data_IF_822899627345
#
_entry.id   IF_822899627345
#
_cell.length_a   1.000
_cell.length_b   1.000
_cell.length_c   1.000
_cell.angle_alpha   90.00
_cell.angle_beta   90.00
_cell.angle_gamma   90.00
#
_symmetry.space_group_name_H-M   'P 1'
#
loop_
_entity.id
_entity.type
_entity.pdbx_description
1 polymer ?
#
# COMPACT_ATOMS: atom_id res chain seq x y z
N UNK A 1 -25.67 -0.99 -1.24
CA UNK A 1 -24.31 -1.61 -1.55
C UNK A 1 -23.02 -1.44 -2.48
N UNK A 2 -23.57 -1.20 -3.49
CA UNK A 2 -22.52 -0.94 -4.98
C UNK A 2 -21.74 0.45 -4.43
N UNK A 3 -22.58 1.29 -4.22
CA UNK A 3 -22.21 2.57 -4.61
C UNK A 3 -20.98 3.31 -3.87
N UNK A 4 -21.19 2.81 -2.44
CA UNK A 4 -19.24 3.25 -1.37
C UNK A 4 -18.63 2.62 -1.93
N UNK A 5 -18.75 1.63 -2.51
CA UNK A 5 -17.94 1.00 -3.32
C UNK A 5 -17.02 1.57 -4.52
N UNK A 6 -18.28 1.70 -5.26
CA UNK A 6 -18.46 2.72 -6.89
C UNK A 6 -17.18 4.02 -6.21
N UNK A 7 -17.69 4.57 -5.52
CA UNK A 7 -17.21 6.00 -5.02
C UNK A 7 -15.65 5.52 -4.76
N UNK A 8 -15.25 4.31 -3.92
CA UNK A 8 -13.99 4.40 -3.96
C UNK A 8 -12.89 3.79 -5.27
N UNK A 9 -13.61 3.24 -5.93
CA UNK A 9 -13.14 2.64 -7.52
C UNK A 9 -13.10 4.05 -8.63
N UNK A 10 -14.10 4.80 -8.42
CA UNK A 10 -14.66 5.88 -9.04
C UNK A 10 -13.06 7.18 -8.77
N UNK A 11 -12.96 7.14 -7.68
CA UNK A 11 -11.76 8.17 -7.05
C UNK A 11 -10.42 7.69 -7.03
N UNK A 12 -10.07 6.61 -7.17
CA UNK A 12 -9.11 5.98 -8.04
C UNK A 12 -8.68 6.12 -9.19
N UNK A 13 -9.62 5.68 -9.71
CA UNK A 13 -9.64 5.94 -11.80
C UNK A 13 -9.49 7.67 -12.16
N UNK A 14 -9.55 8.28 -10.91
CA UNK A 14 -9.42 9.62 -11.51
C UNK A 14 -7.78 10.05 -11.17
N UNK A 15 -7.64 9.58 -9.83
CA UNK A 15 -6.31 9.86 -9.48
C UNK A 15 -5.24 9.71 -10.33
N UNK A 16 -5.62 8.27 -11.06
CA UNK A 16 -4.66 7.38 -11.84
C UNK A 16 -4.09 8.80 -13.28
N UNK A 17 -5.47 8.60 -13.97
CA UNK A 17 -5.62 9.98 -15.08
C UNK A 17 -4.69 11.22 -14.59
N UNK A 18 -5.07 11.71 -13.64
CA UNK A 18 -4.28 13.03 -12.85
C UNK A 18 -2.53 12.50 -13.14
N UNK A 19 -2.68 11.79 -11.97
CA UNK A 19 -1.45 11.23 -12.31
C UNK A 19 -0.14 11.24 -13.50
N UNK A 20 -1.11 10.58 -14.38
CA UNK A 20 -0.51 10.61 -15.79
C UNK A 20 0.04 11.29 -16.64
N UNK A 21 -1.56 12.47 -16.83
CA UNK A 21 -1.40 13.49 -17.07
C UNK A 21 -0.47 14.40 -16.65
N UNK A 22 0.29 14.43 -15.18
CA UNK A 22 1.34 14.79 -15.07
C UNK A 22 2.49 14.37 -15.24
N UNK A 23 2.91 13.04 -15.06
CA UNK A 23 4.13 12.86 -15.67
C UNK A 23 4.44 12.80 -17.40
N UNK A 24 3.51 12.83 -18.05
CA UNK A 24 3.83 12.99 -19.12
C UNK A 24 4.14 14.59 -19.95
N UNK A 25 3.57 15.42 -19.14
CA UNK A 25 4.11 16.71 -19.20
C UNK A 25 5.36 17.23 -18.88
N UNK A 26 5.60 16.86 -17.48
CA UNK A 26 6.73 16.74 -16.93
C UNK A 26 7.83 16.20 -18.03
N UNK A 27 7.82 14.92 -18.13
CA UNK A 27 8.71 14.40 -18.88
C UNK A 27 8.88 14.73 -20.49
N UNK A 28 7.80 15.60 -20.72
CA UNK A 28 8.05 16.54 -22.17
C UNK A 28 9.37 17.48 -21.62
N UNK A 29 8.77 18.35 -20.32
CA UNK A 29 9.74 19.55 -20.48
C UNK A 29 11.22 19.17 -19.69
N UNK A 30 11.31 18.21 -19.17
CA UNK A 30 12.61 17.61 -19.21
C UNK A 30 13.65 16.90 -20.05
N UNK A 31 12.56 16.12 -20.58
CA UNK A 31 13.60 16.21 -22.09
C UNK A 31 14.06 17.15 -22.82
N UNK A 32 13.38 17.95 -23.17
CA UNK A 32 13.44 19.13 -23.82
C UNK A 32 14.68 20.24 -23.49
N UNK A 33 14.39 20.17 -21.95
CA UNK A 33 15.81 20.92 -21.04
C UNK A 33 16.91 20.33 -21.39
N UNK A 34 17.04 19.04 -21.11
CA UNK A 34 18.12 18.30 -20.98
C UNK A 34 19.18 18.24 -22.76
N UNK A 35 18.21 18.21 -23.72
CA UNK A 35 18.80 18.18 -25.05
C UNK A 35 19.55 19.54 -25.41
N UNK A 36 19.09 20.77 -24.92
CA UNK A 36 19.67 22.08 -25.25
C UNK A 36 20.64 22.05 -24.19
N UNK A 37 20.77 21.57 -23.17
CA UNK A 37 21.73 21.73 -22.05
C UNK A 37 23.27 20.77 -22.72
N UNK A 38 22.66 19.79 -23.40
CA UNK A 38 23.86 18.31 -23.67
C UNK A 38 24.32 19.85 -25.06
N UNK A 39 23.27 20.44 -25.90
CA UNK A 39 24.28 20.83 -27.28
C UNK A 39 24.74 21.85 -26.97
N UNK A 40 24.83 22.93 -25.71
CA UNK A 40 25.56 24.17 -25.58
C UNK A 40 27.08 23.98 -25.16
N UNK A 41 27.18 22.47 -23.75
CA UNK A 41 28.45 22.21 -23.55
C UNK A 41 29.28 21.26 -24.38
N UNK A 42 28.75 20.54 -25.22
CA UNK A 42 29.30 20.53 -26.71
C UNK A 42 29.73 21.41 -27.63
N UNK A 43 29.51 22.58 -27.80
CA UNK A 43 30.09 23.57 -28.42
C UNK A 43 30.97 24.48 -27.90
N UNK A 44 30.76 24.41 -26.35
CA UNK A 44 31.80 25.07 -25.53
C UNK A 44 33.00 24.31 -25.67
N UNK A 45 33.42 22.77 -25.16
CA UNK A 45 34.18 21.70 -25.21
C UNK A 45 34.57 21.59 -26.68
N UNK A 46 33.68 22.02 -27.37
CA UNK A 46 34.83 21.85 -29.13
C UNK A 46 35.93 23.08 -29.48
N UNK A 47 35.36 24.40 -28.40
CA UNK A 47 35.62 25.35 -29.14
C UNK A 47 36.89 26.35 -28.13
N UNK A 48 37.09 25.78 -26.99
CA UNK A 48 37.86 26.07 -26.64
C UNK A 48 39.18 25.37 -26.36
N UNK A 49 39.59 24.13 -27.22
CA UNK A 49 41.26 23.67 -27.60
C UNK A 49 42.02 23.27 -26.24
N UNK A 50 41.50 22.74 -25.17
CA UNK A 50 41.83 22.40 -23.96
C UNK A 50 42.10 21.34 -23.72
N UNK A 51 43.01 20.51 -23.10
CA UNK A 51 43.93 19.32 -23.15
C UNK A 51 42.97 18.26 -22.61
N UNK A 52 42.91 17.35 -22.86
CA UNK A 52 41.79 15.93 -22.52
C UNK A 52 42.70 14.92 -21.65
N UNK A 53 43.85 15.28 -21.56
CA UNK A 53 44.46 14.56 -20.83
C UNK A 53 44.51 14.69 -19.08
N UNK A 54 44.12 15.39 -18.87
CA UNK A 54 43.62 15.97 -17.42
C UNK A 54 42.35 15.95 -16.49
N UNK A 55 41.43 15.26 -17.77
CA UNK A 55 40.13 14.48 -17.00
C UNK A 55 40.37 13.56 -16.79
N UNK A 56 41.48 12.50 -17.19
CA UNK A 56 41.54 10.86 -16.76
C UNK A 56 41.89 10.44 -15.24
N UNK A 57 41.86 11.70 -14.36
CA UNK A 57 42.67 10.91 -13.28
C UNK A 57 42.11 11.57 -12.19
N UNK A 58 40.74 12.80 -12.53
CA UNK A 58 39.62 12.61 -10.86
C UNK A 58 38.43 12.24 -11.24
N UNK A 59 38.77 11.11 -11.46
CA UNK A 59 37.03 10.05 -12.20
C UNK A 59 37.08 9.05 -11.53
N UNK A 60 38.10 8.77 -10.58
CA UNK A 60 37.80 7.64 -9.48
C UNK A 60 37.59 7.44 -8.22
N UNK A 61 37.21 8.76 -7.67
CA UNK A 61 36.83 9.23 -6.08
C UNK A 61 35.21 9.69 -6.05
N UNK A 62 34.63 9.61 -7.28
CA UNK A 62 32.90 10.09 -6.66
C UNK A 62 31.94 9.19 -7.81
N UNK A 63 32.39 7.71 -7.26
CA UNK A 63 31.39 6.99 -7.94
C UNK A 63 30.94 5.32 -7.08
N UNK A 64 31.11 6.15 -5.76
CA UNK A 64 30.54 5.12 -4.93
C UNK A 64 29.05 6.06 -4.01
N UNK A 65 28.23 6.32 -4.70
CA UNK A 65 27.08 7.28 -4.05
C UNK A 65 26.12 6.34 -5.41
N UNK A 66 25.09 5.20 -4.77
CA UNK A 66 24.19 4.97 -4.85
C UNK A 66 24.17 3.75 -6.04
N UNK A 67 24.48 2.48 -5.57
CA UNK A 67 23.94 1.15 -6.24
C UNK A 67 23.13 0.89 -5.76
N UNK A 68 22.79 1.19 -4.46
CA UNK A 68 22.08 0.25 -3.25
C UNK A 68 20.27 0.49 -3.49
N UNK A 69 19.81 1.30 -4.37
CA UNK A 69 18.89 1.40 -4.75
C UNK A 69 18.16 1.04 -6.05
N UNK A 70 18.26 0.04 -6.40
CA UNK A 70 17.37 -0.62 -7.68
C UNK A 70 17.59 -2.20 -7.44
N UNK A 71 17.75 -2.65 -6.17
CA UNK A 71 16.63 -3.90 -5.85
C UNK A 71 15.33 -3.53 -5.57
N UNK A 72 14.07 -3.49 -5.73
CA UNK A 72 12.90 -3.31 -4.92
C UNK A 72 13.39 -4.00 -4.17
N UNK A 73 13.14 -3.30 -2.95
CA UNK A 73 13.13 -3.74 -1.85
C UNK A 73 11.99 -4.68 -0.64
N UNK A 74 12.14 -5.33 -0.29
CA UNK A 74 10.91 -6.29 0.19
C UNK A 74 10.49 -5.58 0.80
N UNK A 75 8.87 -5.73 0.49
CA UNK A 75 8.24 -4.85 1.43
C UNK A 75 7.10 -5.99 2.41
N UNK A 76 7.33 -5.77 3.57
CA UNK A 76 6.50 -6.43 4.64
C UNK A 76 5.13 -5.68 5.04
N UNK A 77 3.53 -6.57 4.96
CA UNK A 77 2.91 -6.21 5.51
C UNK A 77 2.95 -6.87 7.12
N UNK A 78 2.81 -6.12 8.01
CA UNK A 78 2.30 -6.59 9.54
C UNK A 78 1.26 -6.60 9.69
N UNK A 79 0.89 -8.21 10.52
CA UNK A 79 -0.70 -8.18 10.97
C UNK A 79 -1.09 -7.22 11.64
N UNK A 80 -2.24 -6.42 11.16
CA UNK A 80 -2.81 -5.54 11.81
C UNK A 80 -3.62 -5.92 13.08
N UNK A 81 -3.88 -7.20 13.73
CA UNK A 81 -4.78 -7.67 14.48
C UNK A 81 -4.09 -8.65 15.19
N UNK A 82 -4.11 -9.21 16.53
CA UNK A 82 -3.76 -10.57 16.93
C UNK A 82 -4.92 -11.66 16.80
N UNK A 83 -4.10 -12.48 16.26
CA UNK A 83 -5.68 -13.60 15.81
C UNK A 83 -5.08 -14.93 14.77
N UNK A 84 -5.61 -15.78 14.40
CA UNK A 84 -5.23 -16.83 13.57
C UNK A 84 -5.67 -16.71 11.94
N UNK A 85 -4.26 -16.76 11.26
CA UNK A 85 -4.33 -15.84 9.50
C UNK A 85 -4.76 -17.01 9.09
N UNK A 86 -5.86 -17.17 8.41
CA UNK A 86 -6.56 -18.03 6.79
C UNK A 86 -6.48 -17.62 6.10
N UNK A 87 -6.27 -18.71 4.73
CA UNK A 87 -6.32 -18.08 3.41
C UNK A 87 -7.88 -17.56 3.15
N UNK A 88 -7.49 -16.46 2.22
CA UNK A 88 -8.66 -15.39 1.96
C UNK A 88 -9.53 -16.16 1.28
N UNK A 89 -9.12 -17.12 0.79
CA UNK A 89 -10.03 -18.21 0.01
C UNK A 89 -11.25 -18.89 0.62
N UNK A 90 -11.22 -19.03 1.90
CA UNK A 90 -11.56 -19.43 3.08
C UNK A 90 -12.56 -18.99 3.70
N UNK A 91 -12.45 -17.63 4.02
CA UNK A 91 -13.63 -16.59 3.93
C UNK A 91 -14.95 -16.69 2.85
N UNK A 92 -15.96 -17.22 3.78
CA UNK A 92 -17.51 -17.36 3.42
C UNK A 92 -17.93 -15.97 3.42
N UNK A 93 -17.32 -15.30 2.07
CA UNK A 93 -18.17 -14.57 1.43
C UNK A 93 -17.58 -14.08 -0.22
N UNK A 94 -18.08 -14.34 -1.05
CA UNK A 94 -17.66 -14.47 -2.37
C UNK A 94 -17.14 -13.18 -2.87
N UNK A 95 -17.11 -12.16 -2.30
CA UNK A 95 -16.38 -10.73 -2.93
C UNK A 95 -15.02 -10.77 -2.29
N UNK A 96 -14.73 -11.32 -0.90
CA UNK A 96 -13.25 -11.38 -0.65
C UNK A 96 -12.65 -12.90 -1.09
N UNK A 97 -13.24 -14.02 -0.99
CA UNK A 97 -12.95 -14.99 -1.32
C UNK A 97 -12.47 -15.60 -2.79
N UNK A 98 -13.22 -14.63 -3.52
CA UNK A 98 -12.73 -14.31 -4.75
C UNK A 98 -11.81 -13.78 -5.45
N UNK A 99 -11.08 -13.00 -4.25
CA UNK A 99 -9.90 -11.94 -4.81
C UNK A 99 -10.55 -10.67 -5.69
N UNK A 100 -11.85 -10.35 -6.09
CA UNK A 100 -12.19 -10.15 -6.79
C UNK A 100 -11.64 -8.14 -5.66
N UNK A 101 -11.61 -8.06 -4.94
CA UNK A 101 -11.34 -6.38 -4.21
C UNK A 101 -9.87 -6.17 -3.85
N UNK A 102 -8.97 -7.89 -4.66
CA UNK A 102 -7.27 -7.89 -4.49
C UNK A 102 -7.14 -8.98 -3.79
N UNK A 103 -5.66 -9.35 -3.53
CA UNK A 103 -5.33 -10.46 -2.61
C UNK A 103 -4.73 -10.11 -1.32
N UNK A 104 -4.68 -11.13 -0.88
CA UNK A 104 -4.70 -10.89 0.97
C UNK A 104 -4.58 -12.18 1.73
N UNK A 105 -5.35 -11.77 3.16
CA UNK A 105 -5.03 -12.61 3.72
C UNK A 105 -6.64 -12.62 5.05
N UNK A 106 -6.79 -13.37 5.57
CA UNK A 106 -8.25 -13.01 6.22
C UNK A 106 -7.54 -13.98 8.46
N UNK A 107 -7.74 -12.83 8.98
CA UNK A 107 -7.57 -13.15 10.54
C UNK A 107 -9.23 -13.48 11.27
N UNK A 108 -8.83 -14.82 11.70
CA UNK A 108 -9.85 -14.70 13.11
C UNK A 108 -9.14 -14.14 14.15
N UNK A 109 -9.91 -12.71 14.72
CA UNK A 109 -9.65 -12.31 16.15
C UNK A 109 -9.25 -12.85 16.54
N UNK A 110 -8.38 -12.37 17.64
CA UNK A 110 -7.93 -13.21 19.39
C UNK A 110 -8.43 -11.78 20.39
N UNK A 111 -8.10 -10.67 19.97
CA UNK A 111 -8.34 -9.41 20.25
C UNK A 111 -8.99 -8.25 19.96
N UNK A 112 -9.50 -7.67 20.05
CA UNK A 112 -10.69 -6.40 19.62
C UNK A 112 -9.88 -5.18 19.17
N UNK A 113 -8.65 -5.24 18.94
CA UNK A 113 -8.52 -4.12 18.10
C UNK A 113 -7.19 -4.37 17.05
N UNK A 114 -7.35 -3.27 16.28
CA UNK A 114 -6.58 -3.02 15.01
C UNK A 114 -5.95 -1.69 14.88
N UNK A 115 -4.45 -1.91 14.11
CA UNK A 115 -3.32 -1.28 14.25
C UNK A 115 -2.83 -1.04 12.80
N UNK A 116 -2.49 -0.40 12.61
CA UNK A 116 -1.62 -0.14 11.38
C UNK A 116 -0.63 -0.61 10.78
N UNK A 117 -0.69 -1.65 9.87
CA UNK A 117 0.27 -2.70 9.49
C UNK A 117 1.65 -2.11 8.90
N UNK A 118 1.76 -0.58 9.04
CA UNK A 118 2.88 0.44 8.09
C UNK A 118 2.92 1.60 8.58
N UNK A 119 3.85 2.17 8.15
CA UNK A 119 3.67 3.76 8.21
C UNK A 119 3.00 4.06 6.92
N UNK A 120 1.89 5.16 6.85
CA UNK A 120 1.19 5.58 6.01
C UNK A 120 0.18 6.99 6.18
N UNK A 121 -0.97 6.49 5.38
CA UNK A 121 -2.71 7.57 5.74
C UNK A 121 -3.49 7.05 5.62
N UNK A 122 -4.07 7.10 6.07
CA UNK A 122 -5.37 6.37 5.98
C UNK A 122 -6.80 7.54 5.32
N UNK A 123 -6.83 6.48 4.45
CA UNK A 123 -7.38 6.89 2.93
C UNK A 123 -9.10 7.08 2.83
N UNK A 124 -9.48 6.23 3.52
CA UNK A 124 -11.08 5.35 3.73
C UNK A 124 -11.35 5.19 5.00
N UNK A 125 -12.37 5.31 5.74
CA UNK A 125 -13.19 4.79 6.92
C UNK A 125 -14.35 4.52 6.43
N UNK A 126 -14.92 3.88 6.35
CA UNK A 126 -16.35 3.03 6.28
C UNK A 126 -17.42 4.07 7.19
N UNK A 127 -18.48 4.60 6.86
CA UNK A 127 -20.01 5.51 7.40
C UNK A 127 -20.08 4.72 8.65
N UNK A 128 -20.21 3.08 8.28
CA UNK A 128 -20.49 2.13 9.50
C UNK A 128 -18.77 1.59 10.04
N UNK A 129 -18.43 2.54 10.21
CA UNK A 129 -16.91 2.29 11.51
C UNK A 129 -16.26 1.07 11.08
N UNK A 130 -16.47 -0.32 10.06
CA UNK A 130 -16.31 -1.76 10.28
C UNK A 130 -15.07 -1.55 9.04
N UNK A 131 -14.72 -0.58 8.43
CA UNK A 131 -13.38 -0.94 7.82
C UNK A 131 -12.74 0.22 7.23
N UNK A 132 -11.47 0.16 6.92
CA UNK A 132 -10.47 1.64 7.14
C UNK A 132 -10.11 0.65 5.87
N UNK A 133 -9.37 1.77 5.12
CA UNK A 133 -8.37 2.02 3.90
C UNK A 133 -6.90 3.00 4.22
N UNK A 134 -5.83 1.99 4.16
CA UNK A 134 -4.87 2.92 4.29
C UNK A 134 -3.77 2.89 2.68
N UNK A 135 -3.55 3.75 2.77
CA UNK A 135 -1.66 3.95 1.73
C UNK A 135 -0.71 3.67 2.47
N UNK A 136 0.18 3.13 2.19
CA UNK A 136 1.55 2.98 2.75
C UNK A 136 2.40 3.96 2.02
N UNK A 137 3.92 4.82 2.95
CA UNK A 137 4.94 5.65 2.40
C UNK A 137 5.21 4.75 0.81
N UNK A 138 5.32 3.77 0.70
CA UNK A 138 5.69 3.18 -0.43
C UNK A 138 4.53 2.91 -1.45
N UNK A 139 3.19 3.14 -1.24
CA UNK A 139 2.07 3.33 -2.15
C UNK A 139 1.50 1.65 -2.16
N UNK A 140 1.70 0.87 -1.14
CA UNK A 140 1.03 -0.10 -0.81
C UNK A 140 -0.32 0.34 -0.13
N UNK A 141 -1.40 -0.08 -1.06
CA UNK A 141 -3.20 0.02 -0.67
C UNK A 141 -3.59 -0.82 0.18
N UNK A 142 -4.06 -1.17 1.36
CA UNK A 142 -4.60 -2.14 2.46
C UNK A 142 -6.10 -1.68 2.65
N UNK A 143 -6.99 -2.22 2.51
CA UNK A 143 -8.43 -2.61 3.11
C UNK A 143 -8.37 -3.31 4.72
N UNK A 144 -8.62 -3.03 5.56
CA UNK A 144 -8.75 -3.94 6.54
C UNK A 144 -10.38 -3.93 6.93
N UNK A 145 -10.99 -4.92 7.00
CA UNK A 145 -12.49 -5.34 7.19
C UNK A 145 -13.00 -6.35 8.35
N UNK A 146 -13.09 -5.55 9.20
CA UNK A 146 -13.79 -5.94 10.51
C UNK A 146 -15.10 -6.83 10.39
N UNK A 147 -14.98 -8.23 10.69
CA UNK A 147 -16.20 -8.83 10.34
C UNK A 147 -16.96 -9.03 9.21
N UNK A 148 -17.67 -10.12 9.15
CA UNK A 148 -18.18 -10.12 7.81
C UNK A 148 -19.79 -9.58 8.15
N UNK A 149 -20.59 -9.15 7.03
CA UNK A 149 -22.05 -8.69 6.97
C UNK A 149 -21.88 -7.00 8.37
N UNK A 150 -21.11 -6.55 8.96
CA UNK A 150 -20.81 -6.20 9.72
C UNK A 150 -21.44 -4.41 9.37
N UNK A 151 -21.19 -4.11 8.41
CA UNK A 151 -22.28 -2.68 7.82
C UNK A 151 -23.62 -2.71 8.33
N UNK A 152 -24.23 -3.92 8.58
CA UNK A 152 -25.66 -4.09 8.97
C UNK A 152 -25.53 -3.35 10.56
N UNK A 153 -24.30 -3.45 11.10
CA UNK A 153 -24.64 -2.91 12.55
C UNK A 153 -24.91 -1.51 12.67
N UNK A 154 -24.39 -0.47 11.56
CA UNK A 154 -24.32 0.49 11.48
C UNK A 154 -23.40 1.78 12.30
N UNK A 155 -22.04 1.14 12.63
CA UNK A 155 -21.48 1.29 13.27
C UNK A 155 -21.26 1.34 15.05
N UNK A 156 -22.71 0.38 15.81
CA UNK A 156 -22.72 -0.29 16.67
C UNK A 156 -21.28 -1.31 17.01
N UNK A 157 -20.68 -0.89 18.17
CA UNK A 157 -19.64 -1.50 18.40
C UNK A 157 -18.32 -1.49 17.93
N UNK A 158 -18.22 -0.41 17.26
CA UNK A 158 -16.68 -0.01 16.61
C UNK A 158 -16.53 1.49 16.70
N UNK A 159 -15.17 1.70 16.85
CA UNK A 159 -14.77 2.80 18.08
C UNK A 159 -13.34 3.23 17.01
N UNK A 160 -13.69 3.87 16.21
CA UNK A 160 -12.45 4.48 14.96
C UNK A 160 -11.44 5.15 16.35
N UNK A 161 -10.43 5.87 16.02
CA UNK A 161 -9.19 6.29 16.62
C UNK A 161 -8.63 7.25 15.85
N UNK A 162 -8.86 7.54 14.77
CA UNK A 162 -8.36 8.17 13.80
C UNK A 162 -8.94 8.71 12.60
N UNK A 163 -8.75 9.54 11.63
CA UNK A 163 -9.59 10.18 10.70
C UNK A 163 -9.33 10.03 9.45
N UNK A 164 -9.79 10.15 8.35
CA UNK A 164 -9.94 9.79 7.28
C UNK A 164 -8.60 11.16 6.97
N UNK A 165 -7.38 10.73 6.24
CA UNK A 165 -6.33 11.63 5.94
C UNK A 165 -5.12 11.76 6.93
N UNK A 166 -5.57 11.24 8.11
CA UNK A 166 -4.50 11.28 9.15
C UNK A 166 -3.55 10.38 8.83
N UNK A 167 -2.13 11.01 9.41
CA UNK A 167 -0.82 10.08 9.52
C UNK A 167 -0.92 9.18 10.17
N UNK A 168 -0.71 7.76 9.97
CA UNK A 168 -0.69 7.01 11.50
C UNK A 168 1.22 6.56 11.17
N UNK A 169 1.62 6.09 12.25
CA UNK A 169 2.71 5.05 12.51
C UNK A 169 1.99 3.61 12.20
N UNK A 170 3.20 3.15 12.11
CA UNK A 170 3.28 1.47 12.25
C UNK A 170 2.79 1.38 13.99
N UNK A 171 2.12 -0.36 14.15
CA UNK A 171 1.74 -0.10 15.63
C UNK A 171 0.60 0.80 15.79
N UNK A 172 0.00 2.05 15.23
CA UNK A 172 -0.77 2.57 15.94
C UNK A 172 -2.03 2.14 15.71
N UNK A 173 -3.02 2.50 16.98
CA UNK A 173 -4.09 2.18 17.17
C UNK A 173 -4.94 2.69 16.45
N UNK A 174 -5.91 1.68 15.59
CA UNK A 174 -6.43 2.89 14.66
C UNK A 174 -8.23 2.20 14.47
N UNK A 175 -8.43 1.53 15.58
CA UNK A 175 -10.19 0.41 15.80
C UNK A 175 -10.14 -0.17 17.08
N UNK A 176 -10.78 0.34 17.66
CA UNK A 176 -11.43 -1.03 18.53
C UNK A 176 -12.88 -1.57 18.37
N UNK A 177 -12.88 -2.55 18.54
CA UNK A 177 -14.34 -4.13 18.14
C UNK A 177 -14.99 -4.11 19.23
N UNK A 178 -16.22 -4.48 19.18
CA UNK A 178 -17.40 -5.35 20.44
C UNK A 178 -16.96 -6.40 19.67
N UNK A 179 -16.26 -7.73 19.86
CA UNK A 179 -16.95 -8.91 19.30
C UNK A 179 -17.97 -9.75 19.90
N UNK A 180 -18.40 -9.85 21.23
CA UNK A 180 -19.31 -9.83 21.96
C UNK A 180 -20.42 -9.12 21.47
N UNK A 181 -20.59 -8.20 20.86
CA UNK A 181 -21.48 -7.26 20.02
C UNK A 181 -21.60 -8.00 18.56
N UNK A 182 -20.56 -8.37 17.50
CA UNK A 182 -20.37 -8.21 16.74
C UNK A 182 -21.42 -10.14 16.70
N UNK A 183 -20.71 -10.96 17.56
CA UNK A 183 -21.27 -11.75 17.62
C UNK A 183 -22.84 -12.36 17.99
N UNK A 184 -23.59 -11.59 19.33
CA UNK A 184 -24.65 -11.39 19.42
C UNK A 184 -25.50 -11.26 18.17
N UNK A 185 -25.32 -10.46 17.32
CA UNK A 185 -25.77 -10.03 16.18
C UNK A 185 -25.90 -11.14 14.88
N UNK A 186 -24.87 -12.35 15.58
CA UNK A 186 -25.11 -13.54 14.25
C UNK A 186 -23.55 -13.09 13.37
N UNK A 187 -23.65 -12.27 13.33
CA UNK A 187 -22.00 -11.85 12.60
C UNK A 187 -20.94 -12.31 12.86
N UNK A 188 -20.18 -13.07 11.80
CA UNK A 188 -19.05 -13.70 12.14
C UNK A 188 -17.58 -12.50 12.21
N UNK A 189 -16.29 -12.70 13.05
CA UNK A 189 -15.50 -11.67 13.64
C UNK A 189 -14.72 -11.96 12.47
N UNK A 190 -14.34 -12.70 11.52
CA UNK A 190 -14.00 -12.94 10.20
C UNK A 190 -12.71 -11.36 9.69
N UNK A 191 -11.73 -11.07 10.21
CA UNK A 191 -11.19 -10.11 9.48
C UNK A 191 -10.36 -9.77 8.40
N UNK A 192 -10.56 -10.01 7.14
CA UNK A 192 -9.97 -9.58 5.63
C UNK A 192 -8.64 -8.46 5.48
N UNK A 193 -7.68 -8.58 5.45
CA UNK A 193 -7.09 -8.03 5.35
C UNK A 193 -6.40 -7.87 3.83
N UNK A 194 -6.84 -7.18 3.09
CA UNK A 194 -6.70 -6.94 1.42
C UNK A 194 -5.92 -6.07 0.80
N UNK A 195 -5.22 -6.42 -0.01
CA UNK A 195 -3.92 -5.31 -0.82
C UNK A 195 -5.21 -5.16 -1.93
N UNK A 196 -5.47 -4.32 -1.87
CA UNK A 196 -6.27 -3.42 -3.06
C UNK A 196 -5.68 -2.88 -4.20
N UNK A 197 -4.10 -2.97 -4.29
CA UNK A 197 -3.57 -2.60 -5.85
C UNK A 197 -2.51 -3.87 -5.81
N UNK A 198 -3.26 -5.00 -5.43
CA UNK A 198 -2.27 -6.21 -5.57
C UNK A 198 -1.90 -6.81 -6.84
N UNK A 199 -1.79 -6.27 -7.84
CA UNK A 199 -1.99 -6.61 -9.34
C UNK A 199 -0.56 -5.74 -9.61
N UNK A 200 0.00 -5.16 -8.96
CA UNK A 200 0.98 -4.47 -8.89
C UNK A 200 2.57 -5.08 -8.26
N UNK A 201 2.23 -6.38 -7.77
CA UNK A 201 3.50 -6.71 -6.33
C UNK A 201 2.49 -8.61 -6.66
N UNK A 202 4.25 -9.17 -6.49
CA UNK A 202 4.02 -10.50 -6.51
C UNK A 202 4.06 -10.37 -4.96
N UNK A 203 3.28 -11.53 -4.59
CA UNK A 203 3.25 -11.68 -2.49
C UNK A 203 3.04 -13.40 -2.57
N UNK A 204 3.62 -12.85 -1.48
CA UNK A 204 4.27 -14.45 -0.69
C UNK A 204 3.72 -14.57 0.96
N UNK A 205 2.53 -15.26 1.13
CA UNK A 205 1.74 -15.40 2.19
C UNK A 205 2.70 -15.81 3.73
N UNK A 206 3.37 -14.80 4.48
CA UNK A 206 4.77 -16.10 5.49
C UNK A 206 3.71 -16.62 6.73
N UNK A 207 2.33 -16.17 6.87
CA UNK A 207 1.60 -16.72 8.12
C UNK A 207 0.22 -17.39 7.82
N UNK A 208 0.54 -18.37 7.31
CA UNK A 208 -1.32 -19.07 6.86
C UNK A 208 -1.46 -20.51 8.10
N UNK A 209 -2.70 -20.07 8.35
CA UNK A 209 -2.84 -21.17 9.38
C UNK A 209 -2.14 -21.24 10.53
N UNK A 210 -1.49 -19.42 10.72
CA UNK A 210 -0.91 -19.64 12.41
C UNK A 210 -1.35 -18.42 13.06
N UNK A 211 -1.48 -18.84 14.35
CA UNK A 211 -1.63 -17.89 15.47
C UNK A 211 -0.63 -16.96 15.07
N UNK A 212 -0.76 -15.13 15.15
CA UNK A 212 0.30 -14.08 15.37
C UNK A 212 -0.35 -12.84 16.26
N UNK A 213 0.60 -12.67 16.40
CA UNK A 213 0.24 -11.59 17.40
C UNK A 213 0.50 -10.22 15.90
N UNK A 214 -0.29 -8.93 16.64
CA UNK A 214 -0.46 -7.67 15.82
C UNK A 214 1.77 -7.36 15.63
N UNK A 215 1.26 -6.36 14.35
CA UNK A 215 3.09 -6.68 14.45
C UNK A 215 3.69 -7.43 13.61
N UNK A 216 3.36 -8.41 13.56
CA UNK A 216 4.10 -9.85 12.66
C UNK A 216 4.12 -9.54 11.25
N UNK A 217 5.13 -10.08 10.93
CA UNK A 217 5.14 -10.34 9.44
C UNK A 217 4.36 -11.68 8.76
N UNK A 218 2.88 -10.62 8.10
CA UNK A 218 2.01 -11.99 7.33
C UNK A 218 2.38 -11.75 5.87
N UNK A 219 2.39 -10.98 5.57
CA UNK A 219 2.65 -10.85 3.98
C UNK A 219 4.18 -10.16 3.41
N UNK A 220 4.98 -10.87 2.62
CA UNK A 220 6.08 -10.38 1.60
C UNK A 220 5.78 -9.66 0.05
N UNK A 221 5.83 -8.78 -0.01
CA UNK A 221 5.62 -7.96 -1.10
C UNK A 221 7.06 -8.07 -1.93
N UNK A 222 6.53 -8.23 -3.56
CA UNK A 222 8.04 -7.76 -4.69
C UNK A 222 7.08 -6.81 -5.58
N UNK A 223 7.54 -5.97 -5.79
CA UNK A 223 7.22 -4.99 -7.07
C UNK A 223 7.51 -5.86 -8.14
N UNK A 224 6.45 -5.60 -9.11
CA UNK A 224 6.67 -6.53 -10.58
C UNK A 224 7.28 -5.53 -11.28
N UNK A 225 8.29 -5.87 -11.61
CA UNK A 225 9.30 -5.10 -13.00
C UNK A 225 8.64 -4.93 -13.88
N UNK A 226 8.27 -3.84 -14.16
CA UNK A 226 7.98 -3.55 -15.71
C UNK A 226 9.06 -3.62 -16.73
N UNK A 227 9.03 -4.37 -17.93
CA UNK A 227 10.12 -4.74 -18.29
C UNK A 227 9.63 -3.81 -19.67
N UNK A 228 10.04 -2.49 -19.72
CA UNK A 228 10.19 -1.90 -20.85
C UNK A 228 10.44 -2.19 -22.20
#
# INVERSE_FOLDING_TARGET
FFWNYWIFWYNRTSNIWSKLKTKKTIGMLLGGAISLFGAIILVQVIGSGENINEIKENKKETIEVSQSSIIGGKKEIKSPIAGKVIELSKVDDPVFSSGAMGNGVAIKPSDNKVYAPFNGTVQFIADTKHAIGLISDDGIEILIHVGMDTVKMNGKGFDVKTAVNSRVKEEELLLEFDIKAIEKEGYQIVTPVIITNSDAYNQNLLAVVMDVDNGKPIIDLKELSVSM
#
